data_IF_221374992951
#
_entry.id   IF_221374992951
#
_cell.length_a   1.000
_cell.length_b   1.000
_cell.length_c   1.000
_cell.angle_alpha   90.00
_cell.angle_beta   90.00
_cell.angle_gamma   90.00
#
_symmetry.space_group_name_H-M   'P 1'
#
loop_
_entity.id
_entity.type
_entity.pdbx_description
1 polymer ?
#
# COMPACT_ATOMS: atom_id res chain seq x y z
N UNK A 1 -16.24 9.09 1.74
CA UNK A 1 -15.15 8.53 2.29
C UNK A 1 -15.77 7.57 3.47
N UNK A 2 -15.59 5.99 3.79
CA UNK A 2 -15.69 5.06 4.79
C UNK A 2 -14.52 4.74 5.26
N UNK A 3 -14.26 5.03 6.24
CA UNK A 3 -13.37 4.59 7.40
C UNK A 3 -13.76 3.21 8.25
N UNK A 4 -12.95 2.56 8.12
CA UNK A 4 -12.87 1.17 8.72
C UNK A 4 -11.65 0.98 10.11
N UNK A 5 -12.01 0.82 11.32
CA UNK A 5 -11.07 1.10 12.32
C UNK A 5 -11.60 -0.58 13.07
N UNK A 6 -10.77 -1.46 13.03
CA UNK A 6 -10.58 -2.81 14.17
C UNK A 6 -10.21 -2.14 14.97
N UNK A 7 -11.17 -3.12 16.03
CA UNK A 7 -11.06 -3.09 17.41
C UNK A 7 -10.27 -4.37 18.01
N UNK A 8 -9.43 -4.18 18.89
CA UNK A 8 -8.82 -4.74 19.64
C UNK A 8 -9.58 -5.05 21.18
N UNK A 9 -9.69 -6.48 21.07
CA UNK A 9 -10.38 -6.84 22.14
C UNK A 9 -9.37 -7.64 23.66
N UNK A 10 -9.05 -6.73 24.38
CA UNK A 10 -8.75 -7.75 25.81
C UNK A 10 -10.08 -7.74 26.25
N UNK A 11 -9.74 -9.54 26.59
CA UNK A 11 -10.63 -10.38 27.04
C UNK A 11 -11.43 -9.85 28.74
N UNK A 12 -12.72 -10.59 28.94
CA UNK A 12 -13.38 -10.86 30.06
C UNK A 12 -14.33 -11.77 29.54
N UNK A 13 -14.16 -12.96 30.25
CA UNK A 13 -15.04 -14.71 30.55
C UNK A 13 -16.24 -14.24 30.85
N UNK A 14 -17.75 -14.75 30.05
CA UNK A 14 -18.42 -15.43 30.73
C UNK A 14 -19.79 -14.87 29.41
N UNK A 15 -21.11 -16.39 29.72
CA UNK A 15 -21.75 -16.83 28.23
C UNK A 15 -23.03 -15.92 28.17
N UNK A 16 -23.06 -15.53 27.55
CA UNK A 16 -25.06 -15.48 27.21
C UNK A 16 -24.90 -15.09 25.25
N UNK A 17 -26.08 -15.19 25.15
CA UNK A 17 -26.48 -15.95 23.76
C UNK A 17 -26.97 -14.99 22.56
N UNK A 18 -26.62 -14.78 21.54
CA UNK A 18 -27.90 -13.94 20.21
C UNK A 18 -27.16 -12.34 20.26
N UNK A 19 -26.05 -11.75 20.16
CA UNK A 19 -25.85 -10.77 20.01
C UNK A 19 -25.72 -10.42 18.32
N UNK A 20 -26.78 -9.22 18.45
CA UNK A 20 -26.98 -8.68 17.02
C UNK A 20 -25.30 -8.38 16.47
N UNK A 21 -24.79 -8.43 15.25
CA UNK A 21 -23.78 -7.93 14.53
C UNK A 21 -23.92 -6.16 14.72
N UNK A 22 -23.16 -5.65 15.26
CA UNK A 22 -22.89 -4.26 14.81
C UNK A 22 -21.50 -3.79 14.06
N UNK A 23 -21.47 -3.13 13.02
CA UNK A 23 -20.49 -2.52 12.14
C UNK A 23 -20.60 -1.33 12.10
N UNK A 24 -19.62 -0.82 12.89
CA UNK A 24 -19.38 0.64 12.77
C UNK A 24 -18.70 1.32 11.37
N UNK A 25 -19.10 1.74 10.91
CA UNK A 25 -18.11 2.67 9.43
C UNK A 25 -18.26 4.39 9.44
N UNK A 26 -16.79 4.50 9.79
CA UNK A 26 -16.96 6.14 9.36
C UNK A 26 -16.49 6.50 8.07
N UNK A 27 -18.56 7.30 7.57
CA UNK A 27 -18.02 8.13 6.64
C UNK A 27 -17.87 9.81 6.77
N UNK A 28 -17.31 10.44 6.05
CA UNK A 28 -16.54 11.59 6.22
C UNK A 28 -17.79 12.51 4.79
N UNK A 29 -19.17 13.36 5.08
CA UNK A 29 -19.40 14.02 4.13
C UNK A 29 -18.70 15.20 4.16
N UNK A 30 -18.32 15.24 2.63
CA UNK A 30 -17.31 16.09 2.71
C UNK A 30 -18.43 17.27 1.87
N UNK A 31 -19.12 18.09 2.38
CA UNK A 31 -19.65 18.96 1.39
C UNK A 31 -19.15 20.46 1.18
N UNK A 32 -18.48 19.96 -0.28
CA UNK A 32 -17.60 21.21 -0.80
C UNK A 32 -18.61 22.94 -1.25
N UNK A 33 -18.33 23.79 -0.69
CA UNK A 33 -18.69 25.13 -1.03
C UNK A 33 -18.27 25.87 -2.03
N UNK A 34 -17.89 25.18 -2.84
CA UNK A 34 -17.05 26.05 -4.21
C UNK A 34 -17.48 25.81 -5.45
N UNK A 35 -19.07 25.47 -5.77
CA UNK A 35 -19.57 25.13 -7.23
C UNK A 35 -20.79 25.89 -6.87
N UNK A 36 -20.95 27.73 -6.27
CA UNK A 36 -21.80 28.20 -7.12
C UNK A 36 -21.70 28.99 -8.74
N UNK A 37 -22.33 28.15 -9.42
CA UNK A 37 -21.87 28.79 -11.03
C UNK A 37 -21.39 27.61 -11.68
N UNK A 38 -22.27 26.37 -11.93
CA UNK A 38 -21.78 25.17 -13.04
C UNK A 38 -23.56 25.27 -13.66
N UNK A 39 -23.48 25.98 -15.11
CA UNK A 39 -24.23 25.80 -15.97
C UNK A 39 -24.58 24.48 -16.57
N UNK A 40 -25.89 23.57 -16.24
CA UNK A 40 -25.88 22.31 -16.69
C UNK A 40 -25.94 22.61 -18.27
N UNK A 41 -24.93 21.85 -19.11
CA UNK A 41 -25.38 21.62 -20.16
C UNK A 41 -25.37 20.57 -20.52
N UNK A 42 -26.01 19.89 -21.22
CA UNK A 42 -26.70 18.65 -21.35
C UNK A 42 -27.27 17.72 -20.76
N UNK A 43 -28.73 17.92 -21.02
CA UNK A 43 -29.82 17.22 -21.53
C UNK A 43 -31.21 17.79 -22.00
N UNK A 44 -32.39 17.59 -22.31
CA UNK A 44 -33.58 18.21 -22.38
C UNK A 44 -34.49 17.52 -20.89
N UNK A 45 -34.50 17.88 -19.93
CA UNK A 45 -35.34 17.52 -19.22
C UNK A 45 -35.71 18.75 -18.24
N UNK A 46 -37.07 19.28 -18.16
CA UNK A 46 -37.88 20.83 -17.91
C UNK A 46 -37.63 20.78 -16.73
N UNK A 47 -37.15 21.89 -15.59
CA UNK A 47 -36.75 21.78 -13.96
C UNK A 47 -38.09 22.93 -13.72
N UNK A 48 -39.24 22.34 -13.20
CA UNK A 48 -40.09 23.09 -12.80
C UNK A 48 -39.76 23.58 -11.61
N UNK A 49 -39.78 24.42 -10.91
CA UNK A 49 -39.38 24.82 -9.35
C UNK A 49 -40.19 25.64 -9.27
N UNK A 50 -41.26 25.28 -8.20
CA UNK A 50 -42.31 25.68 -7.45
C UNK A 50 -41.87 24.68 -5.66
N UNK A 51 -41.27 25.72 -4.48
CA UNK A 51 -41.11 25.51 -3.12
C UNK A 51 -40.40 24.43 -2.97
N UNK A 52 -39.06 24.28 -3.21
CA UNK A 52 -38.30 23.59 -2.40
C UNK A 52 -38.56 21.92 -2.63
N UNK A 53 -38.91 21.34 -3.72
CA UNK A 53 -38.61 19.89 -3.61
C UNK A 53 -38.25 19.95 -5.26
N UNK A 54 -37.29 19.33 -5.00
CA UNK A 54 -36.15 18.92 -6.47
C UNK A 54 -36.93 16.81 -6.71
N UNK A 55 -37.54 16.94 -7.90
CA UNK A 55 -37.89 15.62 -8.08
C UNK A 55 -37.50 15.21 -9.08
N UNK A 56 -36.48 13.63 -9.32
CA UNK A 56 -35.61 13.31 -10.47
C UNK A 56 -36.62 12.07 -10.35
N UNK A 57 -37.14 12.24 -11.79
CA UNK A 57 -37.56 10.84 -12.63
C UNK A 57 -36.68 10.31 -13.88
N UNK A 58 -36.34 9.57 -13.37
CA UNK A 58 -35.76 8.13 -14.28
C UNK A 58 -36.15 6.86 -14.33
N UNK A 59 -37.20 6.01 -15.45
CA UNK A 59 -37.58 4.96 -15.34
C UNK A 59 -38.51 4.77 -14.42
N UNK A 60 -39.77 5.76 -14.67
CA UNK A 60 -41.01 5.26 -13.74
C UNK A 60 -41.23 5.07 -12.78
N UNK A 61 -40.31 4.67 -11.59
CA UNK A 61 -39.98 4.74 -10.16
C UNK A 61 -40.04 6.58 -9.75
N UNK A 62 -41.04 7.20 -9.13
CA UNK A 62 -40.67 8.27 -8.56
C UNK A 62 -40.46 7.66 -6.85
N UNK A 63 -39.58 8.30 -6.30
CA UNK A 63 -39.38 8.84 -4.91
C UNK A 63 -39.06 10.20 -4.56
N UNK A 64 -40.58 10.47 -3.23
CA UNK A 64 -40.25 11.50 -3.02
C UNK A 64 -39.60 11.66 -1.32
N UNK A 65 -38.76 12.32 -1.81
CA UNK A 65 -37.70 12.62 -0.36
C UNK A 65 -38.29 13.64 0.07
N UNK A 66 -39.35 13.63 1.57
CA UNK A 66 -39.72 14.25 2.26
C UNK A 66 -38.06 15.12 3.13
N UNK A 67 -38.06 16.53 3.16
CA UNK A 67 -37.09 17.24 3.57
C UNK A 67 -38.07 17.67 4.81
N UNK A 68 -37.84 17.00 6.11
CA UNK A 68 -37.57 17.45 7.14
C UNK A 68 -37.32 18.19 7.89
N UNK A 69 -37.96 20.01 8.09
CA UNK A 69 -37.77 21.40 8.43
C UNK A 69 -36.99 21.30 9.90
N UNK A 70 -36.02 20.84 9.88
CA UNK A 70 -35.15 20.97 11.15
C UNK A 70 -33.88 20.61 11.45
N UNK A 71 -33.13 20.73 10.45
CA UNK A 71 -31.23 20.40 10.73
C UNK A 71 -31.07 21.37 9.86
N UNK A 72 -30.08 22.59 10.51
CA UNK A 72 -29.42 23.31 10.10
C UNK A 72 -28.38 23.04 8.99
N UNK A 73 -28.34 23.57 7.80
CA UNK A 73 -27.33 22.90 7.30
C UNK A 73 -25.72 23.08 7.36
N UNK A 74 -25.41 22.08 7.71
CA UNK A 74 -24.25 21.96 7.97
C UNK A 74 -22.88 22.79 7.21
N UNK A 75 -23.00 23.53 6.28
CA UNK A 75 -22.32 24.02 4.90
C UNK A 75 -22.07 25.82 5.79
N UNK A 76 -23.09 25.93 6.91
CA UNK A 76 -22.76 27.18 7.08
C UNK A 76 -22.05 27.52 8.65
N UNK A 77 -21.73 26.57 9.40
CA UNK A 77 -21.41 26.65 10.84
C UNK A 77 -19.75 26.57 10.49
N UNK A 78 -18.94 28.06 10.81
CA UNK A 78 -17.47 27.80 10.95
C UNK A 78 -17.03 26.75 12.00
N UNK A 79 -18.02 26.05 13.10
CA UNK A 79 -17.52 25.65 14.44
C UNK A 79 -17.32 24.01 13.40
N UNK A 80 -18.02 23.72 12.66
CA UNK A 80 -18.47 22.34 12.05
C UNK A 80 -17.09 22.10 10.63
N UNK A 81 -17.09 23.25 10.65
CA UNK A 81 -15.33 23.36 9.40
C UNK A 81 -14.34 22.87 10.22
N UNK A 82 -14.62 23.70 11.06
CA UNK A 82 -12.87 23.14 12.45
C UNK A 82 -13.39 22.07 12.79
N UNK A 83 -14.53 21.06 13.14
CA UNK A 83 -14.69 20.24 13.65
C UNK A 83 -13.93 18.83 11.98
N UNK A 84 -14.62 18.98 11.13
CA UNK A 84 -14.39 18.27 10.09
C UNK A 84 -12.63 18.21 9.94
N UNK A 85 -11.99 19.58 10.35
CA UNK A 85 -10.01 19.66 10.07
C UNK A 85 -9.70 19.14 11.43
N UNK A 86 -10.01 19.00 12.45
CA UNK A 86 -9.59 18.33 13.50
C UNK A 86 -10.06 16.95 13.30
N UNK A 87 -10.91 16.65 12.79
CA UNK A 87 -11.06 15.05 12.60
C UNK A 87 -10.21 14.23 11.73
N UNK A 88 -10.08 14.95 10.73
CA UNK A 88 -9.40 14.95 9.42
C UNK A 88 -7.91 14.66 9.71
N UNK A 89 -7.23 15.69 10.68
CA UNK A 89 -6.07 15.17 11.14
C UNK A 89 -5.78 14.47 12.09
N UNK A 90 -6.93 14.19 12.99
CA UNK A 90 -7.02 13.20 13.91
C UNK A 90 -6.81 11.37 13.50
N UNK A 91 -7.79 10.94 12.58
CA UNK A 91 -8.48 9.62 12.17
C UNK A 91 -7.70 9.37 10.42
N UNK A 92 -7.00 10.60 9.63
CA UNK A 92 -6.37 10.08 8.68
C UNK A 92 -4.84 10.22 8.61
N UNK A 93 -4.24 11.66 9.79
CA UNK A 93 -2.82 11.43 9.94
C UNK A 93 -2.52 11.35 11.46
N UNK A 94 -3.34 10.41 12.30
CA UNK A 94 -2.66 10.10 13.88
C UNK A 94 -2.23 11.37 14.22
N UNK A 95 -2.56 12.48 14.08
CA UNK A 95 -1.80 13.43 14.86
C UNK A 95 -2.55 13.50 16.44
N UNK A 96 -1.80 13.72 16.75
CA UNK A 96 -1.97 13.85 18.74
C UNK A 96 -3.12 15.05 18.71
N UNK A 97 -3.67 15.43 19.73
CA UNK A 97 -4.61 16.09 19.99
C UNK A 97 -3.58 17.43 20.33
N UNK A 98 -2.63 17.53 21.00
CA UNK A 98 -2.03 18.22 20.85
C UNK A 98 -1.19 18.97 19.57
N UNK A 99 -0.72 17.81 18.92
CA UNK A 99 -0.38 18.46 17.58
C UNK A 99 -1.48 19.46 16.63
N UNK A 100 -2.55 18.47 16.88
CA UNK A 100 -3.56 19.22 16.02
C UNK A 100 -4.36 20.67 17.06
N UNK A 101 -3.67 20.61 17.62
CA UNK A 101 -4.03 21.93 18.32
C UNK A 101 -3.21 23.11 17.98
N UNK A 102 -1.78 22.88 17.57
CA UNK A 102 -0.93 24.00 17.64
C UNK A 102 -1.13 24.21 15.89
N UNK A 103 -1.32 22.93 14.79
CA UNK A 103 -1.96 23.00 13.83
C UNK A 103 -3.42 24.86 13.49
N UNK A 104 -4.38 23.92 14.35
CA UNK A 104 -5.47 25.09 14.33
C UNK A 104 -5.22 26.17 15.30
N UNK A 105 -4.39 26.65 16.11
CA UNK A 105 -4.49 27.43 16.56
C UNK A 105 -5.32 27.67 18.16
N UNK A 106 -5.60 26.18 18.52
CA UNK A 106 -6.56 26.22 19.50
C UNK A 106 -6.09 25.36 20.36
N UNK A 107 -6.79 25.25 21.88
CA UNK A 107 -5.98 24.34 22.75
C UNK A 107 -6.56 22.72 22.44
N UNK A 108 -5.60 21.67 22.87
CA UNK A 108 -5.78 20.48 23.44
C UNK A 108 -7.61 20.30 23.59
N UNK A 109 -7.98 20.92 24.86
CA UNK A 109 -9.13 20.39 24.80
C UNK A 109 -10.50 21.08 23.74
N UNK A 110 -10.15 22.02 23.39
CA UNK A 110 -10.89 22.48 22.12
C UNK A 110 -10.88 21.38 20.95
N UNK A 111 -9.40 20.95 20.59
CA UNK A 111 -9.50 19.73 19.92
C UNK A 111 -10.33 18.64 20.33
N UNK A 112 -10.27 18.37 21.59
CA UNK A 112 -11.07 17.08 21.82
C UNK A 112 -12.83 17.77 21.97
N UNK A 113 -13.20 18.88 21.90
CA UNK A 113 -14.59 19.12 21.94
C UNK A 113 -15.10 19.26 20.28
N UNK A 114 -14.15 19.55 19.49
CA UNK A 114 -14.20 19.68 18.05
C UNK A 114 -14.31 18.19 17.40
N UNK A 115 -13.40 17.09 17.39
CA UNK A 115 -13.92 15.91 17.40
C UNK A 115 -14.93 15.16 18.35
N UNK A 116 -15.35 15.58 19.22
CA UNK A 116 -16.71 14.72 20.02
C UNK A 116 -18.15 15.73 19.17
N UNK A 117 -17.65 16.77 18.98
CA UNK A 117 -19.21 17.58 18.05
C UNK A 117 -18.85 16.83 16.44
N UNK A 118 -17.81 16.39 15.88
CA UNK A 118 -17.64 15.39 14.98
C UNK A 118 -18.81 14.56 14.29
N UNK A 119 -18.25 13.68 16.16
CA UNK A 119 -19.08 12.85 16.02
C UNK A 119 -20.90 12.82 16.22
N UNK A 120 -20.89 13.43 16.72
CA UNK A 120 -22.45 13.61 18.21
C UNK A 120 -23.31 14.23 16.93
N UNK A 121 -22.51 15.32 15.87
CA UNK A 121 -23.34 15.83 14.21
C UNK A 121 -23.45 15.15 13.26
N UNK A 122 -22.74 13.50 13.59
CA UNK A 122 -23.04 12.92 12.08
C UNK A 122 -22.08 13.01 10.89
N UNK A 123 -20.94 13.96 11.17
CA UNK A 123 -19.83 14.52 10.29
C UNK A 123 -18.72 13.82 10.20
N UNK A 124 -19.00 12.82 11.19
CA UNK A 124 -17.72 11.61 11.47
C UNK A 124 -18.39 10.10 12.01
N UNK A 125 -19.17 9.13 10.91
CA UNK A 125 -19.45 7.89 11.45
C UNK A 125 -18.14 6.85 11.42
N UNK A 126 -18.35 6.36 12.85
CA UNK A 126 -16.98 5.32 13.17
C UNK A 126 -17.66 3.86 13.16
N UNK A 127 -17.68 3.11 11.91
CA UNK A 127 -18.10 1.58 11.56
C UNK A 127 -17.11 0.91 12.21
N UNK A 128 -17.00 0.02 13.45
CA UNK A 128 -15.84 -0.71 14.14
C UNK A 128 -16.05 -2.17 13.54
N UNK A 129 -16.25 -2.62 12.41
CA UNK A 129 -15.57 -4.26 11.79
C UNK A 129 -15.54 -4.83 12.83
N UNK A 130 -16.51 -5.91 13.45
CA UNK A 130 -16.95 -6.99 14.21
C UNK A 130 -16.94 -8.22 13.49
N UNK A 131 -16.15 -7.86 12.05
CA UNK A 131 -15.68 -9.16 11.33
C UNK A 131 -14.54 -9.14 11.96
N UNK A 132 -14.32 -10.13 13.14
CA UNK A 132 -12.98 -10.98 12.82
C UNK A 132 -13.02 -11.79 11.80
N UNK A 133 -12.53 -11.06 11.12
CA UNK A 133 -12.43 -11.59 9.60
C UNK A 133 -11.70 -12.95 9.35
N UNK A 134 -11.54 -13.66 8.18
CA UNK A 134 -10.79 -14.97 8.51
C UNK A 134 -9.21 -14.72 8.53
N UNK A 135 -8.67 -13.31 8.35
CA UNK A 135 -7.85 -13.04 8.73
C UNK A 135 -6.49 -13.92 9.61
N UNK A 136 -6.64 -14.08 11.13
CA UNK A 136 -5.99 -14.90 12.21
C UNK A 136 -6.08 -16.20 11.30
N UNK A 137 -7.30 -17.06 10.28
CA UNK A 137 -7.29 -18.37 10.12
C UNK A 137 -6.41 -18.59 9.00
N UNK A 138 -6.23 -17.34 8.26
CA UNK A 138 -5.65 -17.10 6.94
C UNK A 138 -4.29 -16.77 6.90
N UNK A 139 -3.55 -16.50 8.18
CA UNK A 139 -2.66 -16.08 8.71
C UNK A 139 -1.44 -17.63 9.28
N UNK A 140 -2.73 -18.29 10.38
CA UNK A 140 -2.00 -19.52 10.39
C UNK A 140 -1.78 -20.25 9.30
N UNK A 141 -2.55 -20.52 8.59
CA UNK A 141 -2.98 -21.57 7.36
C UNK A 141 -1.76 -21.10 6.54
N UNK A 142 -1.06 -19.96 6.61
CA UNK A 142 0.44 -19.55 5.81
C UNK A 142 1.13 -19.93 6.17
N UNK A 143 1.36 -19.91 7.80
CA UNK A 143 2.10 -20.76 8.31
C UNK A 143 2.49 -21.67 8.56
N UNK A 144 1.75 -22.41 8.76
CA UNK A 144 1.67 -24.02 8.19
C UNK A 144 1.77 -24.73 6.80
N UNK A 145 1.64 -24.03 5.92
CA UNK A 145 2.04 -24.23 4.27
C UNK A 145 3.10 -23.75 3.72
N UNK A 146 3.42 -22.43 4.39
CA UNK A 146 4.57 -21.72 3.54
C UNK A 146 5.72 -21.60 4.35
N UNK A 147 5.39 -21.76 5.99
CA UNK A 147 6.17 -21.33 7.21
C UNK A 147 6.43 -20.00 7.03
N UNK A 148 5.67 -19.19 6.37
CA UNK A 148 5.74 -17.50 6.72
C UNK A 148 4.71 -16.87 7.35
N UNK A 149 5.13 -15.97 7.85
CA UNK A 149 4.62 -14.47 8.39
C UNK A 149 3.83 -13.93 7.80
N UNK A 150 2.01 -14.29 7.58
CA UNK A 150 1.26 -13.63 6.90
C UNK A 150 0.87 -12.68 8.03
N UNK A 151 0.17 -11.22 7.44
CA UNK A 151 -0.42 -10.02 7.62
C UNK A 151 -1.46 -10.09 6.96
N UNK A 152 -2.87 -10.65 7.02
CA UNK A 152 -4.01 -10.78 6.02
C UNK A 152 -4.48 -9.20 6.34
N UNK A 153 -4.31 -8.47 5.66
CA UNK A 153 -4.93 -6.58 5.73
C UNK A 153 -6.41 -6.63 4.92
N UNK A 154 -7.36 -7.05 5.56
CA UNK A 154 -8.83 -6.83 5.39
C UNK A 154 -9.04 -5.70 4.42
N UNK A 155 -9.69 -6.24 3.28
CA UNK A 155 -10.33 -5.06 2.29
C UNK A 155 -11.41 -5.30 1.96
N UNK A 156 -12.49 -4.31 1.91
CA UNK A 156 -14.15 -4.09 1.29
C UNK A 156 -13.50 -4.49 -0.51
N UNK A 157 -14.85 -5.76 -0.39
CA UNK A 157 -14.75 -6.36 -1.89
C UNK A 157 -14.85 -5.39 -2.75
N UNK A 158 -15.80 -4.34 -3.02
CA UNK A 158 -16.41 -3.37 -3.38
C UNK A 158 -15.02 -2.32 -3.39
N UNK A 159 -13.48 -2.68 -3.70
CA UNK A 159 -13.10 -1.16 -4.19
C UNK A 159 -11.77 -1.70 -5.12
N UNK A 160 -11.52 -0.52 -5.49
CA UNK A 160 -10.45 -0.07 -6.78
C UNK A 160 -9.08 -1.04 -6.68
N UNK A 161 -8.57 -1.65 -7.34
CA UNK A 161 -6.44 -2.32 -6.96
C UNK A 161 -6.08 -1.53 -6.12
N UNK A 162 -6.49 -0.09 -6.88
CA UNK A 162 -5.61 1.37 -6.58
C UNK A 162 -5.89 1.51 -5.24
N UNK A 163 -6.90 2.01 -4.82
CA UNK A 163 -7.26 1.67 -3.33
C UNK A 163 -6.96 0.23 -2.32
N UNK A 164 -6.74 -0.60 -2.82
CA UNK A 164 -6.90 -2.11 -2.43
C UNK A 164 -5.11 -2.02 -2.14
N UNK A 165 -4.71 -1.82 -2.96
CA UNK A 165 -2.95 -1.50 -2.73
C UNK A 165 -1.84 -0.53 -1.68
N UNK A 166 -3.27 0.62 -1.90
CA UNK A 166 -2.94 1.62 -0.48
C UNK A 166 -3.32 1.16 0.72
N UNK A 167 -4.59 0.84 0.55
CA UNK A 167 -4.67 0.15 1.79
C UNK A 167 -3.37 -1.02 2.61
N UNK A 168 -3.34 -2.02 1.64
CA UNK A 168 -2.03 -3.04 2.26
C UNK A 168 -0.96 -2.24 2.15
N UNK A 169 -0.72 -0.93 1.62
CA UNK A 169 0.95 -0.07 1.73
C UNK A 169 0.82 0.19 3.09
N UNK A 170 -0.18 1.17 3.50
CA UNK A 170 -0.60 1.58 4.50
C UNK A 170 -0.07 0.65 6.21
N UNK A 171 -0.48 -0.63 6.18
CA UNK A 171 -0.26 -1.51 6.95
C UNK A 171 0.66 -2.04 6.90
N UNK A 172 1.63 -2.18 5.55
CA UNK A 172 3.01 -2.66 5.60
C UNK A 172 3.76 -1.30 5.74
N UNK A 173 4.05 -0.09 5.46
CA UNK A 173 4.20 0.99 6.20
C UNK A 173 4.67 1.08 7.58
N UNK A 174 3.81 0.81 8.05
CA UNK A 174 3.10 0.63 9.73
C UNK A 174 4.33 -0.55 10.62
N UNK A 175 4.33 -1.58 9.77
CA UNK A 175 5.03 -2.59 9.70
C UNK A 175 6.10 -2.87 9.72
N UNK A 176 6.41 -1.97 8.47
CA UNK A 176 7.97 -1.79 8.12
C UNK A 176 8.76 -1.01 9.45
N UNK A 177 8.19 -0.31 10.10
CA UNK A 177 8.10 1.02 10.98
C UNK A 177 8.94 0.22 12.26
N UNK A 178 8.03 -1.29 12.46
CA UNK A 178 7.93 -1.80 13.62
C UNK A 178 9.37 -3.01 13.45
N UNK A 179 9.75 -3.03 12.36
CA UNK A 179 11.21 -4.10 12.16
C UNK A 179 12.44 -2.86 12.26
N UNK A 180 12.21 -1.79 11.58
CA UNK A 180 13.62 -1.16 11.32
C UNK A 180 14.08 -0.87 12.86
N UNK A 181 15.47 -0.88 12.96
CA UNK A 181 15.76 -0.95 14.24
C UNK A 181 17.70 0.21 14.02
N UNK A 182 18.17 0.28 15.39
CA UNK A 182 18.96 1.25 15.20
C UNK A 182 20.41 -0.40 14.60
N UNK A 183 21.31 -0.11 13.90
CA UNK A 183 22.48 -0.60 13.41
C UNK A 183 22.14 -1.82 11.93
N UNK A 184 20.85 -1.32 11.68
CA UNK A 184 20.75 -2.15 11.27
C UNK A 184 20.76 -1.59 8.94
N UNK A 185 20.88 -2.61 8.15
CA UNK A 185 20.96 -2.30 6.80
C UNK A 185 19.67 -2.60 6.29
N UNK A 186 18.78 -1.78 5.59
CA UNK A 186 17.55 -2.33 5.11
C UNK A 186 17.36 -2.14 3.50
N UNK A 187 17.62 -3.20 2.65
CA UNK A 187 17.24 -2.76 1.17
C UNK A 187 16.14 -3.09 0.73
N UNK A 188 16.06 -2.30 -0.12
CA UNK A 188 14.88 -1.76 -0.51
C UNK A 188 14.34 -1.55 -2.15
N UNK A 189 13.66 -2.77 -2.55
CA UNK A 189 13.54 -2.82 -3.60
C UNK A 189 12.49 -1.23 -4.46
N UNK A 190 12.71 -1.00 -5.72
CA UNK A 190 11.47 0.23 -6.53
C UNK A 190 10.41 -0.61 -7.22
N UNK A 191 9.56 0.28 -7.19
CA UNK A 191 8.26 -0.45 -7.85
C UNK A 191 6.95 0.28 -7.45
N UNK A 192 5.75 0.16 -7.81
CA UNK A 192 4.59 0.28 -7.60
C UNK A 192 4.36 0.42 -6.34
N UNK A 193 4.49 -1.29 -5.94
CA UNK A 193 3.92 -1.72 -4.58
C UNK A 193 4.64 -0.68 -3.29
N UNK A 194 6.12 -0.59 -3.66
CA UNK A 194 7.04 -0.32 -2.97
C UNK A 194 6.67 1.21 -2.27
N UNK A 195 6.54 2.06 -3.62
CA UNK A 195 6.42 3.18 -3.94
C UNK A 195 5.29 3.74 -2.91
N UNK A 196 4.17 2.89 -2.90
CA UNK A 196 3.14 2.93 -2.24
C UNK A 196 3.13 2.85 -0.36
N UNK A 197 4.28 2.14 -0.23
CA UNK A 197 4.42 1.59 1.36
C UNK A 197 5.25 2.88 1.63
N UNK A 198 6.18 3.32 0.68
CA UNK A 198 7.04 4.66 1.14
C UNK A 198 6.47 5.37 1.60
N UNK A 199 5.41 5.87 0.91
CA UNK A 199 3.82 7.19 1.69
C UNK A 199 3.61 6.97 2.98
N UNK A 200 4.07 5.57 3.60
CA UNK A 200 3.33 5.33 4.78
C UNK A 200 4.14 5.00 5.69
N UNK A 201 4.59 4.95 5.76
CA UNK A 201 6.27 5.14 6.97
C UNK A 201 6.25 5.95 8.06
N UNK A 202 6.34 5.31 8.83
CA UNK A 202 5.88 6.21 9.85
C UNK A 202 7.36 6.96 10.73
N UNK A 203 7.45 8.16 11.03
CA UNK A 203 8.95 8.61 11.32
C UNK A 203 8.99 8.06 12.93
N UNK A 204 10.45 7.41 13.04
CA UNK A 204 11.65 6.26 13.77
C UNK A 204 12.81 7.08 13.60
N UNK A 205 13.24 7.82 14.64
CA UNK A 205 14.45 7.84 14.99
C UNK A 205 15.50 7.04 14.81
N UNK A 206 16.78 6.56 14.14
CA UNK A 206 17.39 5.11 14.70
C UNK A 206 19.04 6.01 14.22
N UNK A 207 19.99 5.27 14.75
CA UNK A 207 21.58 5.63 14.57
C UNK A 207 21.93 4.21 13.55
N UNK A 208 23.24 4.92 12.57
CA UNK A 208 24.11 4.09 12.22
C UNK A 208 23.00 2.79 11.36
N UNK A 209 22.34 3.00 10.46
CA UNK A 209 21.13 2.89 9.97
C UNK A 209 21.41 3.13 8.91
N UNK A 210 21.46 1.90 7.50
CA UNK A 210 21.49 2.46 6.53
C UNK A 210 20.34 1.91 5.67
N UNK A 211 19.90 2.39 4.52
CA UNK A 211 18.48 2.31 3.58
C UNK A 211 19.16 1.96 1.75
N UNK A 212 19.62 0.51 1.65
CA UNK A 212 20.23 0.93 0.36
C UNK A 212 19.10 0.15 -0.89
N UNK A 213 19.12 0.92 -2.05
CA UNK A 213 18.67 0.41 -3.32
C UNK A 213 19.14 -0.92 -3.82
N UNK A 214 18.10 -1.80 -3.97
CA UNK A 214 18.49 -3.56 -4.01
C UNK A 214 18.76 -3.41 -5.80
N UNK A 215 17.74 -2.73 -6.90
CA UNK A 215 18.35 -3.03 -7.88
C UNK A 215 18.67 -1.63 -8.41
N UNK A 216 19.04 -1.40 -9.66
CA UNK A 216 19.76 -0.02 -11.07
C UNK A 216 18.20 0.44 -11.05
N UNK A 217 18.04 1.50 -11.39
CA UNK A 217 16.23 2.01 -11.92
C UNK A 217 16.73 2.75 -13.26
N UNK A 218 18.08 3.06 -14.11
CA UNK A 218 17.78 3.26 -15.30
C UNK A 218 17.71 2.60 -16.58
N UNK A 219 16.99 2.73 -17.29
CA UNK A 219 16.61 2.24 -18.45
C UNK A 219 16.87 3.50 -19.73
N UNK A 220 16.23 2.49 -21.19
CA UNK A 220 16.32 3.06 -22.40
C UNK A 220 15.81 4.76 -22.29
N UNK A 221 14.81 5.11 -21.77
CA UNK A 221 13.83 6.11 -21.55
C UNK A 221 13.76 7.17 -20.77
N UNK A 222 14.94 6.98 -19.91
CA UNK A 222 14.22 7.53 -18.77
C UNK A 222 15.93 6.99 -17.60
N UNK A 223 16.38 8.26 -16.67
CA UNK A 223 17.59 7.43 -16.04
C UNK A 223 17.30 6.87 -14.77
N UNK A 224 15.38 6.73 -14.40
CA UNK A 224 15.25 6.23 -13.67
C UNK A 224 15.40 6.44 -11.83
N UNK A 225 16.64 7.67 -11.44
CA UNK A 225 17.06 8.07 -10.83
C UNK A 225 16.46 8.57 -9.80
N UNK A 226 15.64 9.89 -10.34
CA UNK A 226 14.49 10.20 -9.45
C UNK A 226 13.91 9.47 -8.96
N UNK A 227 12.91 8.62 -9.48
CA UNK A 227 11.59 7.69 -8.72
C UNK A 227 12.18 6.60 -7.65
N UNK A 228 13.61 5.53 -7.99
CA UNK A 228 13.63 5.11 -7.31
C UNK A 228 14.57 5.69 -6.23
N UNK A 229 15.38 7.19 -6.27
CA UNK A 229 15.86 7.61 -5.09
C UNK A 229 15.21 8.45 -3.91
N UNK A 230 14.09 8.45 -5.24
CA UNK A 230 13.09 9.32 -3.53
C UNK A 230 12.01 8.45 -2.75
N UNK A 231 12.23 6.87 -3.90
CA UNK A 231 11.32 5.74 -2.40
C UNK A 231 12.59 5.80 -1.38
N UNK A 232 13.95 5.25 -1.97
CA UNK A 232 14.83 5.24 -1.03
C UNK A 232 14.77 6.23 0.36
N UNK A 233 15.36 7.76 -0.30
CA UNK A 233 15.32 8.80 0.29
C UNK A 233 13.76 8.63 1.77
N UNK A 234 12.87 8.95 1.19
CA UNK A 234 11.68 8.72 1.84
C UNK A 234 11.67 7.97 2.94
N UNK A 235 12.07 6.51 2.99
CA UNK A 235 12.07 5.53 3.68
C UNK A 235 13.26 6.56 5.16
N UNK A 236 14.84 6.51 4.43
CA UNK A 236 16.06 7.28 4.53
C UNK A 236 15.66 8.08 5.65
N UNK A 237 14.91 9.12 4.97
CA UNK A 237 14.39 10.18 6.13
C UNK A 237 13.66 9.80 7.17
N UNK A 238 12.62 9.44 7.55
CA UNK A 238 11.57 8.36 7.86
C UNK A 238 12.32 8.44 8.90
N UNK A 239 13.59 7.54 9.03
CA UNK A 239 14.13 6.63 10.17
C UNK A 239 15.19 7.49 10.41
N UNK A 240 15.68 8.52 9.76
CA UNK A 240 17.09 9.56 10.13
C UNK A 240 18.15 8.45 9.88
N UNK A 241 17.82 7.32 8.45
CA UNK A 241 19.24 6.69 7.94
C UNK A 241 19.56 7.24 6.47
N UNK A 242 21.15 6.64 6.41
CA UNK A 242 21.76 6.97 5.27
C UNK A 242 20.74 6.46 4.30
N UNK A 243 20.83 7.03 3.39
CA UNK A 243 19.75 6.71 2.27
C UNK A 243 20.90 6.35 0.81
N UNK A 244 21.27 4.89 1.04
CA UNK A 244 22.05 5.07 -0.43
C UNK A 244 21.65 4.29 -1.76
N UNK A 245 21.68 4.77 -2.86
CA UNK A 245 21.27 4.84 -4.07
C UNK A 245 22.22 3.87 -4.94
N UNK A 246 21.36 3.01 -5.53
CA UNK A 246 22.11 2.50 -6.89
C UNK A 246 22.20 2.89 -8.36
N UNK A 247 23.11 3.58 -8.63
CA UNK A 247 23.41 4.19 -9.90
C UNK A 247 23.65 3.61 -11.18
N UNK A 248 22.92 2.49 -11.54
CA UNK A 248 23.04 1.45 -12.52
C UNK A 248 21.74 1.19 -13.03
N UNK A 249 21.67 0.76 -14.40
CA UNK A 249 20.91 0.21 -14.84
C UNK A 249 20.20 -0.82 -14.55
N UNK A 250 18.81 -0.65 -14.51
CA UNK A 250 18.08 -2.09 -13.93
C UNK A 250 18.33 -3.23 -15.01
N UNK A 251 18.35 -3.33 -16.15
CA UNK A 251 19.21 -4.08 -16.85
C UNK A 251 20.35 -3.67 -17.76
N UNK A 252 21.07 -4.37 -17.99
CA UNK A 252 22.33 -4.04 -18.93
C UNK A 252 22.29 -4.31 -20.16
N UNK A 253 22.67 -3.86 -21.20
CA UNK A 253 22.61 -4.51 -22.54
C UNK A 253 23.32 -5.58 -22.67
N UNK A 254 24.85 -5.94 -21.59
CA UNK A 254 25.29 -6.95 -21.66
C UNK A 254 25.83 -7.37 -20.58
N UNK A 255 25.60 -8.44 -20.39
CA UNK A 255 26.47 -9.27 -19.20
C UNK A 255 27.80 -8.91 -18.60
N UNK A 256 28.69 -8.68 -19.77
CA UNK A 256 30.13 -8.50 -19.29
C UNK A 256 30.06 -6.74 -18.71
N UNK A 257 29.22 -5.71 -19.37
CA UNK A 257 28.97 -4.40 -18.85
C UNK A 257 29.19 -4.29 -17.52
N UNK A 258 27.97 -5.29 -16.88
CA UNK A 258 27.29 -5.39 -15.30
C UNK A 258 28.68 -6.12 -14.67
N UNK A 259 29.53 -7.09 -15.37
CA UNK A 259 30.37 -7.70 -14.68
C UNK A 259 31.83 -6.44 -14.63
N UNK A 260 31.70 -6.16 -15.31
CA UNK A 260 33.20 -4.98 -15.29
C UNK A 260 32.46 -3.79 -14.01
N UNK A 261 31.19 -3.02 -14.29
CA UNK A 261 30.56 -2.40 -13.37
C UNK A 261 30.65 -2.97 -11.86
N UNK A 262 31.05 -3.95 -11.56
CA UNK A 262 30.72 -4.71 -10.37
C UNK A 262 32.17 -4.48 -9.86
N UNK A 263 33.09 -4.43 -10.38
CA UNK A 263 34.54 -4.11 -9.91
C UNK A 263 34.58 -3.04 -9.59
N UNK A 264 33.82 -1.99 -10.23
CA UNK A 264 34.24 -0.17 -9.70
C UNK A 264 34.14 -0.48 -8.23
N UNK A 265 35.05 1.00 -7.64
CA UNK A 265 34.65 1.18 -6.13
C UNK A 265 33.34 1.57 -5.21
N UNK A 266 32.98 2.46 -6.27
CA UNK A 266 31.94 3.44 -5.96
C UNK A 266 30.30 2.05 -5.67
N UNK A 267 30.40 1.27 -6.72
CA UNK A 267 29.45 0.15 -7.15
C UNK A 267 29.77 -0.73 -6.14
N UNK A 268 30.92 -1.58 -5.86
CA UNK A 268 31.68 -2.42 -4.76
C UNK A 268 30.85 -1.84 -3.23
N UNK A 269 31.18 -0.57 -3.28
CA UNK A 269 30.26 0.05 -1.47
C UNK A 269 28.48 -0.22 -1.78
N UNK A 270 27.98 -0.36 -2.38
CA UNK A 270 26.21 -0.48 -2.51
C UNK A 270 26.31 -1.69 -2.57
N UNK A 271 27.60 -2.87 -3.12
CA UNK A 271 27.09 -4.40 -3.24
C UNK A 271 27.67 -5.09 -1.94
N UNK A 272 28.29 -4.28 -1.17
CA UNK A 272 28.82 -4.75 0.33
C UNK A 272 27.93 -4.38 1.54
N UNK A 273 27.08 -3.17 1.10
CA UNK A 273 26.15 -2.75 2.10
C UNK A 273 24.94 -3.69 1.64
N UNK A 274 24.97 -4.44 0.64
CA UNK A 274 23.37 -5.26 -0.12
C UNK A 274 23.60 -6.79 0.45
N UNK A 275 24.94 -7.07 0.59
CA UNK A 275 25.45 -8.71 0.94
C UNK A 275 25.41 -8.45 2.64
N UNK A 276 25.38 -7.56 3.56
CA UNK A 276 24.96 -7.23 4.90
C UNK A 276 23.71 -6.93 5.72
N UNK A 277 22.49 -6.95 4.50
CA UNK A 277 21.77 -6.59 4.90
C UNK A 277 20.61 -7.37 5.96
N UNK A 278 20.13 -6.45 7.17
CA UNK A 278 19.44 -7.37 7.76
C UNK A 278 18.04 -7.88 7.61
N UNK A 279 17.23 -6.61 6.74
CA UNK A 279 15.86 -6.62 6.08
C UNK A 279 15.73 -6.15 4.68
N UNK A 280 15.14 -7.09 3.38
CA UNK A 280 14.98 -6.39 2.39
C UNK A 280 13.47 -6.34 2.45
N UNK A 281 12.99 -5.28 1.65
CA UNK A 281 11.47 -4.86 1.61
C UNK A 281 11.53 -5.03 -0.29
N UNK A 282 10.27 -5.74 -0.72
CA UNK A 282 10.04 -5.76 -1.99
C UNK A 282 8.62 -5.96 -2.36
N UNK A 283 8.09 -6.09 -3.44
CA UNK A 283 7.00 -6.42 -4.22
C UNK A 283 7.19 -7.59 -5.05
N UNK A 284 6.35 -8.27 -5.94
CA UNK A 284 6.35 -9.13 -6.87
C UNK A 284 6.45 -8.58 -7.91
N UNK A 285 6.79 -8.40 -8.88
CA UNK A 285 6.57 -8.25 -10.32
C UNK A 285 5.93 -9.20 -11.40
N UNK A 286 4.73 -8.64 -12.39
CA UNK A 286 3.49 -9.32 -13.31
C UNK A 286 4.21 -8.72 -14.40
N UNK A 287 3.54 -9.13 -15.76
CA UNK A 287 3.59 -9.27 -16.89
C UNK A 287 1.90 -8.76 -17.32
N UNK A 288 1.22 -7.54 -17.41
CA UNK A 288 -0.14 -7.77 -17.32
C UNK A 288 -1.15 -8.16 -16.06
N UNK A 289 -0.77 -6.92 -15.22
CA UNK A 289 -1.79 -6.82 -14.14
C UNK A 289 -2.48 -5.45 -14.11
N UNK A 290 -3.47 -5.11 -13.46
CA UNK A 290 -4.28 -4.61 -13.41
C UNK A 290 -3.77 -2.70 -12.44
N UNK A 291 -2.72 -3.31 -11.89
CA UNK A 291 -1.62 -2.25 -11.49
C UNK A 291 -0.65 -2.84 -12.00
N UNK A 292 -0.15 -1.98 -13.45
CA UNK A 292 1.51 -2.32 -13.90
C UNK A 292 2.31 -2.32 -13.09
N UNK A 293 3.23 -3.23 -12.98
CA UNK A 293 4.75 -3.51 -12.77
C UNK A 293 5.47 -2.88 -13.59
N UNK A 294 6.05 -1.79 -12.65
CA UNK A 294 6.98 -0.63 -13.45
C UNK A 294 7.74 -1.44 -14.68
N UNK A 295 8.40 -2.40 -14.52
CA UNK A 295 9.48 -3.22 -14.88
C UNK A 295 8.51 -3.72 -16.65
N UNK A 296 7.92 -4.08 -16.68
CA UNK A 296 7.50 -4.38 -17.61
C UNK A 296 6.30 -3.13 -18.54
N UNK A 297 6.26 -1.67 -17.48
CA UNK A 297 4.94 -1.04 -18.20
C UNK A 297 5.76 0.37 -18.75
N UNK A 298 7.51 0.38 -18.09
CA UNK A 298 7.85 1.72 -17.95
C UNK A 298 9.28 1.96 -18.89
N UNK A 299 9.33 0.87 -19.89
CA UNK A 299 10.24 0.63 -20.83
C UNK A 299 11.76 0.18 -20.31
N UNK A 300 11.95 -0.83 -19.55
CA UNK A 300 12.68 -1.62 -19.51
C UNK A 300 12.93 -2.87 -19.77
N UNK A 301 11.83 -3.22 -20.45
CA UNK A 301 12.48 -4.88 -21.63
C UNK A 301 11.56 -3.83 -22.86
N UNK A 302 12.00 -4.73 -23.47
CA UNK A 302 11.87 -4.57 -25.07
C UNK A 302 10.71 -5.75 -25.42
N UNK A 303 10.15 -5.77 -26.71
CA UNK A 303 9.33 -7.14 -26.85
C UNK A 303 10.14 -8.19 -27.30
N UNK A 304 10.96 -7.99 -27.69
CA UNK A 304 12.31 -9.29 -27.52
C UNK A 304 12.59 -9.79 -26.50
N UNK A 305 12.74 -9.03 -25.45
CA UNK A 305 12.57 -9.21 -23.85
C UNK A 305 11.38 -9.99 -23.36
N UNK A 306 10.51 -9.23 -23.39
CA UNK A 306 9.11 -10.01 -22.79
C UNK A 306 8.91 -11.43 -23.87
N UNK A 307 9.12 -11.70 -25.16
CA UNK A 307 9.04 -12.84 -25.71
C UNK A 307 9.96 -14.14 -25.23
N UNK A 308 11.35 -13.33 -24.84
CA UNK A 308 12.37 -14.42 -24.29
C UNK A 308 11.47 -14.88 -22.63
N UNK A 309 11.16 -13.91 -22.23
CA UNK A 309 10.52 -14.59 -20.61
C UNK A 309 9.55 -14.85 -21.20
N UNK A 310 8.20 -14.87 -22.17
CA UNK A 310 7.51 -16.16 -22.21
C UNK A 310 8.42 -17.47 -22.87
N UNK A 311 8.69 -17.58 -23.21
CA UNK A 311 9.44 -18.67 -23.91
C UNK A 311 10.47 -19.47 -22.73
N UNK A 312 11.37 -18.63 -21.98
CA UNK A 312 11.41 -19.22 -20.48
C UNK A 312 10.74 -19.75 -19.41
N UNK A 313 9.01 -19.82 -19.53
CA UNK A 313 8.19 -19.54 -18.32
C UNK A 313 8.18 -18.57 -17.75
N UNK A 314 8.61 -17.83 -17.41
CA UNK A 314 8.92 -16.68 -16.37
C UNK A 314 7.44 -16.35 -16.08
N UNK A 315 7.15 -16.42 -14.93
CA UNK A 315 5.53 -16.17 -13.95
C UNK A 315 5.76 -14.89 -13.41
N UNK A 316 7.26 -13.96 -13.02
CA UNK A 316 7.25 -12.73 -12.35
C UNK A 316 8.89 -12.52 -12.16
N UNK A 317 9.21 -11.46 -11.82
CA UNK A 317 10.15 -10.71 -10.91
C UNK A 317 10.57 -10.39 -9.53
N UNK A 318 11.44 -10.42 -8.82
CA UNK A 318 11.56 -9.61 -7.38
C UNK A 318 13.08 -8.83 -7.84
N UNK A 319 13.16 -7.45 -7.51
CA UNK A 319 13.67 -6.54 -7.63
C UNK A 319 14.86 -7.12 -9.32
N UNK A 320 13.90 -6.71 -10.24
CA UNK A 320 14.21 -7.48 -11.66
C UNK A 320 14.96 -8.53 -12.14
N UNK A 321 15.28 -9.16 -10.98
CA UNK A 321 15.31 -10.54 -11.17
C UNK A 321 14.30 -11.60 -11.29
N UNK A 322 14.20 -12.52 -12.63
CA UNK A 322 12.92 -13.13 -13.10
C UNK A 322 13.26 -14.73 -12.35
N UNK A 323 11.99 -15.16 -12.58
CA UNK A 323 12.06 -16.63 -11.98
C UNK A 323 10.52 -17.38 -12.43
N UNK A 324 10.47 -18.73 -13.01
CA UNK A 324 9.55 -19.40 -13.40
C UNK A 324 8.08 -19.49 -12.11
N UNK A 325 7.65 -20.69 -12.91
CA UNK A 325 6.37 -21.39 -11.63
C UNK A 325 6.54 -22.36 -11.05
N UNK A 326 7.65 -22.57 -10.83
CA UNK A 326 8.83 -23.77 -10.49
C UNK A 326 9.49 -22.87 -8.48
N UNK A 327 9.49 -21.94 -8.84
CA UNK A 327 10.93 -21.05 -8.37
C UNK A 327 12.11 -21.10 -8.92
N UNK A 328 12.25 -21.89 -9.86
CA UNK A 328 13.76 -21.85 -11.02
C UNK A 328 14.00 -20.48 -10.97
N UNK A 329 15.27 -20.39 -11.55
CA UNK A 329 15.53 -18.89 -11.96
C UNK A 329 16.83 -18.40 -12.25
N UNK A 330 17.48 -20.58 -12.58
CA UNK A 330 18.67 -20.53 -13.35
C UNK A 330 18.74 -20.66 -14.86
N UNK A 331 19.59 -20.51 -15.65
CA UNK A 331 19.69 -19.89 -17.25
C UNK A 331 18.30 -19.09 -18.08
N UNK A 332 17.62 -18.50 -17.40
CA UNK A 332 17.17 -17.29 -17.52
C UNK A 332 17.75 -16.23 -18.10
N UNK A 333 18.34 -15.77 -19.15
CA UNK A 333 19.15 -14.87 -19.67
C UNK A 333 19.31 -13.52 -19.30
N UNK A 334 18.07 -13.24 -19.40
CA UNK A 334 17.90 -11.93 -18.53
C UNK A 334 18.79 -11.41 -17.46
N UNK A 335 18.53 -12.77 -16.34
CA UNK A 335 18.69 -12.24 -15.14
C UNK A 335 20.58 -12.35 -15.02
N UNK A 336 21.12 -12.64 -15.91
CA UNK A 336 22.68 -12.02 -16.42
C UNK A 336 22.93 -10.65 -16.72
N UNK A 337 21.62 -10.15 -16.94
CA UNK A 337 21.96 -8.68 -17.27
C UNK A 337 21.17 -7.72 -16.25
N UNK A 338 20.65 -8.60 -15.46
CA UNK A 338 19.49 -7.94 -13.96
C UNK A 338 20.74 -7.41 -12.98
N UNK A 339 20.39 -6.22 -12.52
CA UNK A 339 20.95 -5.49 -11.40
C UNK A 339 20.69 -6.21 -9.98
N UNK A 340 19.74 -6.48 -9.92
CA UNK A 340 19.15 -7.02 -8.60
C UNK A 340 19.94 -7.62 -8.09
N UNK A 341 19.51 -8.15 -6.77
CA UNK A 341 20.57 -9.48 -5.85
C UNK A 341 20.07 -10.83 -6.51
N UNK A 342 20.76 -11.56 -6.62
CA UNK A 342 20.55 -13.09 -6.91
C UNK A 342 19.47 -13.57 -5.81
N UNK A 343 18.56 -14.38 -5.99
CA UNK A 343 17.58 -14.92 -5.33
C UNK A 343 17.94 -15.63 -4.25
N UNK A 344 19.30 -16.08 -4.13
CA UNK A 344 19.93 -16.84 -3.35
C UNK A 344 20.36 -15.86 -2.26
N UNK A 345 20.85 -14.75 -2.70
CA UNK A 345 21.30 -13.51 -1.98
C UNK A 345 20.39 -13.51 -1.46
N UNK A 346 19.25 -13.09 -1.85
CA UNK A 346 17.70 -12.88 -1.59
C UNK A 346 17.40 -13.31 -0.30
N UNK A 347 17.46 -14.90 -0.38
CA UNK A 347 16.81 -15.60 0.76
C UNK A 347 17.85 -15.86 1.78
N UNK A 348 19.40 -15.13 1.30
CA UNK A 348 20.24 -15.03 3.03
C UNK A 348 20.57 -14.24 3.85
N UNK A 349 19.18 -13.19 3.53
CA UNK A 349 18.90 -11.92 3.91
C UNK A 349 17.79 -12.08 5.33
N UNK A 350 18.11 -12.29 6.45
CA UNK A 350 17.18 -12.92 7.74
C UNK A 350 15.69 -12.33 7.71
N UNK A 351 15.78 -11.21 7.57
CA UNK A 351 14.05 -10.55 7.11
C UNK A 351 13.75 -10.69 5.94
N UNK A 352 12.70 -11.00 5.06
CA UNK A 352 12.60 -10.39 3.74
C UNK A 352 10.58 -10.46 3.46
N UNK A 353 10.34 -8.66 3.66
CA UNK A 353 9.29 -8.26 4.02
C UNK A 353 8.65 -8.10 2.79
N UNK A 354 7.86 -9.30 2.17
CA UNK A 354 7.04 -9.14 0.66
C UNK A 354 5.94 -8.61 1.08
N UNK A 355 5.48 -7.35 -0.32
CA UNK A 355 3.99 -6.75 -0.13
C UNK A 355 3.01 -6.96 -1.30
N UNK A 356 2.13 -8.02 -1.14
CA UNK A 356 1.13 -8.00 -2.30
C UNK A 356 0.02 -7.42 -2.52
N UNK A 357 -0.78 -6.65 -3.13
CA UNK A 357 -2.18 -6.48 -2.97
C UNK A 357 -2.76 -7.09 -4.59
N UNK A 358 -3.90 -7.52 -4.81
CA UNK A 358 -4.31 -7.75 -5.30
C UNK A 358 -4.13 -9.71 -6.43
N UNK A 359 -5.25 -10.33 -6.94
CA UNK A 359 -4.92 -11.61 -7.66
C UNK A 359 -4.40 -12.31 -8.60
N UNK A 360 -4.06 -10.71 -9.72
CA UNK A 360 -2.79 -10.83 -10.94
C UNK A 360 -1.14 -11.35 -10.21
N UNK A 361 -1.18 -11.22 -9.16
CA UNK A 361 0.48 -11.67 -8.10
C UNK A 361 0.33 -13.17 -8.25
N UNK A 362 -0.79 -13.87 -8.11
CA UNK A 362 -1.14 -14.71 -7.00
C UNK A 362 0.13 -15.76 -7.70
N UNK A 363 -0.27 -15.83 -9.30
CA UNK A 363 0.52 -16.91 -10.08
C UNK A 363 1.95 -16.76 -9.37
N UNK A 364 2.45 -15.68 -9.44
CA UNK A 364 3.97 -15.57 -8.86
C UNK A 364 4.50 -15.63 -7.47
N UNK A 365 3.45 -15.27 -6.45
CA UNK A 365 3.58 -15.08 -5.81
C UNK A 365 3.38 -16.81 -4.97
N UNK A 366 2.84 -17.64 -5.18
CA UNK A 366 2.91 -19.44 -4.70
C UNK A 366 4.68 -19.68 -5.06
N UNK A 367 5.39 -19.42 -6.01
CA UNK A 367 6.57 -20.13 -6.26
C UNK A 367 7.69 -19.37 -5.48
N UNK A 368 7.29 -17.74 -5.28
CA UNK A 368 8.46 -17.31 -4.33
C UNK A 368 7.93 -17.56 -2.61
N UNK A 369 6.85 -18.26 -2.27
CA UNK A 369 6.42 -18.68 -1.17
C UNK A 369 7.08 -19.88 -0.89
N UNK A 370 6.79 -21.24 -2.21
CA UNK A 370 7.09 -22.32 -2.03
C UNK A 370 8.78 -22.36 -2.18
N UNK A 371 9.34 -21.38 -2.95
CA UNK A 371 10.84 -21.14 -2.92
C UNK A 371 11.80 -20.32 -2.06
N UNK A 372 10.92 -20.13 -0.99
CA UNK A 372 11.68 -19.66 0.54
C UNK A 372 11.89 -18.37 0.55
N UNK A 373 11.71 -17.66 -0.54
CA UNK A 373 11.84 -15.97 -0.68
C UNK A 373 11.47 -15.05 0.17
N UNK A 374 10.17 -15.12 1.15
CA UNK A 374 9.40 -14.53 1.84
C UNK A 374 9.71 -15.32 3.30
N UNK A 375 9.43 -14.33 4.04
CA UNK A 375 9.37 -14.62 5.49
C UNK A 375 8.24 -13.70 6.25
N UNK A 376 8.26 -12.40 5.99
CA UNK A 376 7.01 -12.02 6.36
C UNK A 376 6.10 -11.34 4.95
N UNK A 377 4.85 -12.03 4.64
CA UNK A 377 4.39 -11.37 3.75
C UNK A 377 3.05 -10.46 4.21
N UNK A 378 3.04 -9.14 3.39
CA UNK A 378 1.72 -8.34 3.59
C UNK A 378 0.96 -8.57 2.72
N UNK A 379 -1.02 -8.92 2.67
CA UNK A 379 -1.74 -9.78 1.52
C UNK A 379 -2.74 -9.02 2.19
N UNK A 380 -3.64 -8.93 1.24
CA UNK A 380 -5.49 -8.78 1.37
C UNK A 380 -6.28 -9.61 1.75
N UNK A 381 -6.72 -9.73 2.17
CA UNK A 381 -8.06 -10.92 2.26
C UNK A 381 -8.15 -11.94 1.41
N UNK A 382 -9.02 -11.18 0.30
CA UNK A 382 -9.48 -11.75 -0.72
C UNK A 382 -7.99 -12.09 -1.44
N UNK A 383 -7.23 -11.82 -2.09
CA UNK A 383 -5.87 -12.70 -2.78
C UNK A 383 -5.49 -13.66 -1.67
N UNK A 384 -5.32 -13.68 -0.35
CA UNK A 384 -4.80 -14.54 0.61
C UNK A 384 -6.01 -16.01 0.73
N UNK A 385 -7.33 -15.59 0.66
CA UNK A 385 -8.23 -16.76 0.34
C UNK A 385 -8.46 -17.50 -1.12
N UNK A 386 -7.88 -16.56 -1.87
CA UNK A 386 -8.01 -17.35 -3.26
C UNK A 386 -6.69 -17.96 -3.31
N UNK A 387 -5.58 -17.60 -2.99
CA UNK A 387 -4.04 -18.36 -3.11
C UNK A 387 -4.25 -19.77 -2.42
N UNK A 388 -4.40 -19.66 -1.43
CA UNK A 388 -4.47 -20.90 -0.45
C UNK A 388 -5.89 -22.09 -0.93
N UNK A 389 -7.07 -21.38 -1.71
CA UNK A 389 -7.83 -22.42 -2.16
C UNK A 389 -7.27 -22.88 -3.58
N UNK A 390 -6.11 -22.36 -4.42
CA UNK A 390 -5.94 -22.53 -5.37
C UNK A 390 -4.54 -23.99 -5.28
N UNK A 391 -4.27 -23.72 -3.97
CA UNK A 391 -3.17 -24.61 -3.72
C UNK A 391 -3.48 -25.77 -3.33
N UNK A 392 -4.69 -25.84 -3.46
CA UNK A 392 -5.04 -27.18 -2.48
C UNK A 392 -4.90 -28.46 -3.80
#
# INVERSE_FOLDING_TARGET
>A
MRIIVPANSAAISAPRPHLARFSVIVVLHICDARHRNARCRQTRSRCTSTHNLCTYVQNGLAWALVASDSALSPATDPRASDAVRAARLYYFQDLTMAAIGRELGVSRSTVSRLITFARDSGLVEIKISTALGQGPSLERAFADRYGVRAHVVPVPEAVSDVDRLDRVAMFAGRLLTTFVTSDMVVGIAWGTTVSAVSRHVAPKRTHNTHVVQLNGAANTRTTGVSYATDIVRTIGDAYGAVAQGFPVPALFDYPETRRLLWRERSIRRVLDLRDRMDLALFGIGVHGGAVPSHVYSAGYLEKSDLAELDRDGVVGDIATVFFRSDGSYDRIALNDRASGPTLDALKSVPRRLCVVAGEDKLRALHPALTGGLITDLVIDDLSAATLLARST
#
